data_IF_968016159297
#
_entry.id   IF_968016159297
#
_cell.length_a   1.000
_cell.length_b   1.000
_cell.length_c   1.000
_cell.angle_alpha   90.00
_cell.angle_beta   90.00
_cell.angle_gamma   90.00
#
_symmetry.space_group_name_H-M   'P 1'
#
loop_
_entity.id
_entity.type
_entity.pdbx_description
1 polymer ?
#
# COMPACT_ATOMS: atom_id res chain seq x y z
N UNK A 1 -18.00 1.16 -3.15
CA UNK A 1 -17.46 -0.81 -3.87
C UNK A 1 -18.26 -1.34 -4.94
N UNK A 2 -19.49 -1.51 -5.44
CA UNK A 2 -20.10 -1.70 -6.36
C UNK A 2 -19.15 -1.18 -7.37
N UNK A 3 -19.09 0.27 -8.04
CA UNK A 3 -18.78 1.08 -9.12
C UNK A 3 -17.49 0.52 -9.44
N UNK A 4 -16.48 -0.06 -8.07
CA UNK A 4 -15.04 0.05 -8.26
C UNK A 4 -14.57 -1.47 -8.73
N UNK A 5 -15.05 -2.64 -8.98
CA UNK A 5 -15.50 -3.75 -9.00
C UNK A 5 -16.14 -4.15 -10.22
N UNK A 6 -17.01 -3.19 -11.00
CA UNK A 6 -17.96 -3.13 -12.49
C UNK A 6 -17.01 -2.72 -13.17
N UNK A 7 -17.40 -3.17 -14.96
CA UNK A 7 -16.54 -2.34 -15.66
C UNK A 7 -15.54 -1.07 -15.73
N UNK A 8 -14.74 -1.05 -15.72
CA UNK A 8 -13.99 -0.24 -15.91
C UNK A 8 -13.39 0.26 -14.87
N UNK A 9 -14.10 0.23 -13.45
CA UNK A 9 -13.76 0.65 -12.25
C UNK A 9 -12.27 0.69 -11.71
N UNK A 10 -11.36 -0.83 -12.25
CA UNK A 10 -10.05 -0.77 -11.77
C UNK A 10 -9.41 -0.33 -12.45
N UNK A 11 -9.57 -0.03 -13.83
CA UNK A 11 -8.83 0.85 -14.74
C UNK A 11 -8.80 1.99 -13.93
N UNK A 12 -10.20 3.00 -13.55
CA UNK A 12 -10.26 4.51 -13.33
C UNK A 12 -9.46 3.98 -11.79
N UNK A 13 -9.48 3.19 -10.82
CA UNK A 13 -8.49 3.23 -9.69
C UNK A 13 -7.08 3.14 -9.63
N UNK A 14 -6.71 2.05 -10.92
CA UNK A 14 -5.25 2.59 -11.13
C UNK A 14 -4.73 3.61 -11.83
N UNK A 15 -5.57 4.74 -12.73
CA UNK A 15 -5.47 5.82 -13.20
C UNK A 15 -5.44 7.10 -12.04
N UNK A 16 -6.22 6.99 -10.72
CA UNK A 16 -5.86 7.76 -9.59
C UNK A 16 -5.00 6.90 -8.83
N UNK A 17 -4.45 5.96 -8.77
CA UNK A 17 -3.32 5.58 -7.96
C UNK A 17 -2.17 6.17 -8.77
N UNK A 18 -1.95 6.43 -9.88
CA UNK A 18 -1.14 6.91 -11.07
C UNK A 18 -0.90 8.22 -10.55
N UNK A 19 -1.98 9.13 -10.19
CA UNK A 19 -2.25 10.17 -10.50
C UNK A 19 -1.97 10.62 -8.81
N UNK A 20 -1.07 9.98 -7.99
CA UNK A 20 -0.43 10.03 -6.85
C UNK A 20 -1.61 10.77 -5.33
N UNK A 21 -2.94 9.56 -5.92
CA UNK A 21 -3.62 9.61 -5.08
C UNK A 21 -4.66 10.63 -4.56
N UNK A 22 -4.57 12.04 -5.88
CA UNK A 22 -5.43 13.04 -5.75
C UNK A 22 -6.93 12.98 -5.91
N UNK A 23 -8.03 13.82 -5.15
CA UNK A 23 -9.86 13.34 -5.01
C UNK A 23 -9.60 11.91 -4.54
N UNK A 24 -10.47 11.72 -4.75
CA UNK A 24 -11.62 10.43 -4.91
C UNK A 24 -11.39 9.64 -5.77
N UNK A 25 -11.32 8.15 -5.90
CA UNK A 25 -11.39 7.18 -6.85
C UNK A 25 -12.96 7.01 -8.04
N UNK A 26 -13.51 7.59 -6.89
CA UNK A 26 -14.85 7.78 -7.44
C UNK A 26 -15.46 8.87 -8.64
N UNK A 27 -14.27 10.02 -8.75
CA UNK A 27 -14.35 11.29 -9.48
C UNK A 27 -13.67 11.21 -10.31
N UNK A 28 -13.23 10.42 -11.20
CA UNK A 28 -12.63 10.15 -12.61
C UNK A 28 -13.94 10.09 -13.32
N UNK A 29 -14.02 10.51 -14.10
CA UNK A 29 -15.22 10.65 -15.36
C UNK A 29 -15.14 9.25 -16.01
N UNK A 30 -15.88 9.08 -16.63
CA UNK A 30 -16.18 7.69 -17.24
C UNK A 30 -15.04 7.84 -18.62
N UNK A 31 -14.66 6.75 -18.97
CA UNK A 31 -13.69 6.65 -20.46
C UNK A 31 -14.46 6.05 -21.53
N UNK A 32 -14.24 6.22 -22.98
CA UNK A 32 -14.92 5.76 -23.94
C UNK A 32 -15.03 4.33 -23.75
N UNK A 33 -14.02 3.48 -23.34
CA UNK A 33 -13.54 2.07 -23.13
C UNK A 33 -14.33 1.24 -21.98
N UNK A 34 -14.87 1.80 -20.53
CA UNK A 34 -15.36 1.79 -19.49
C UNK A 34 -17.12 1.97 -19.76
N UNK A 35 -17.06 3.40 -20.99
CA UNK A 35 -18.70 3.28 -21.30
C UNK A 35 -19.21 2.10 -22.48
N UNK A 36 -18.30 1.93 -23.30
CA UNK A 36 -18.72 0.44 -24.34
C UNK A 36 -19.07 -0.91 -23.34
N UNK A 37 -17.85 -1.17 -22.23
CA UNK A 37 -18.01 -2.37 -21.12
C UNK A 37 -19.34 -2.41 -20.29
N UNK A 38 -19.61 -0.98 -20.06
CA UNK A 38 -21.00 -0.87 -19.25
C UNK A 38 -22.03 -0.99 -20.45
N UNK A 39 -21.87 -0.61 -21.65
CA UNK A 39 -23.13 -0.36 -22.32
C UNK A 39 -23.98 -2.02 -23.01
N UNK A 40 -22.14 -2.88 -23.14
CA UNK A 40 -22.01 -4.12 -23.73
C UNK A 40 -22.83 -5.68 -22.33
N UNK A 41 -22.46 -4.87 -21.19
CA UNK A 41 -23.47 -5.80 -20.03
C UNK A 41 -24.94 -4.83 -19.99
N UNK A 42 -25.18 -4.14 -20.31
CA UNK A 42 -26.36 -3.90 -20.58
C UNK A 42 -27.21 -4.44 -22.23
N UNK A 43 -26.22 -5.28 -22.43
CA UNK A 43 -26.91 -5.79 -23.81
C UNK A 43 -26.65 -5.12 -24.99
N UNK A 44 -26.06 -4.28 -25.16
CA UNK A 44 -26.26 -3.50 -26.65
C UNK A 44 -24.83 -4.11 -27.14
N UNK A 45 -25.35 -4.08 -28.52
CA UNK A 45 -24.16 -4.90 -29.78
C UNK A 45 -22.67 -3.78 -29.62
N UNK A 46 -21.46 -4.30 -29.81
CA UNK A 46 -20.49 -3.99 -29.51
C UNK A 46 -20.19 -2.42 -30.54
N UNK A 47 -20.31 -2.48 -32.00
CA UNK A 47 -20.89 -1.34 -32.58
C UNK A 47 -21.64 -0.08 -32.39
N UNK A 48 -22.86 -0.57 -31.95
CA UNK A 48 -23.58 0.56 -31.06
C UNK A 48 -23.36 1.30 -30.05
N UNK A 49 -22.48 0.23 -29.07
CA UNK A 49 -21.70 1.01 -27.53
C UNK A 49 -20.69 1.69 -28.29
N UNK A 50 -19.96 1.46 -29.45
CA UNK A 50 -18.51 2.39 -29.43
C UNK A 50 -19.28 3.58 -30.53
N UNK A 51 -20.13 3.37 -31.33
CA UNK A 51 -20.30 4.94 -31.95
C UNK A 51 -21.58 5.55 -30.72
N UNK A 52 -22.15 5.01 -29.72
CA UNK A 52 -22.39 5.73 -29.00
C UNK A 52 -21.19 6.76 -28.12
N UNK A 53 -20.48 5.87 -27.66
CA UNK A 53 -19.31 6.14 -26.77
C UNK A 53 -18.41 7.23 -27.61
N UNK A 54 -18.31 7.58 -29.05
CA UNK A 54 -17.62 8.70 -29.80
C UNK A 54 -18.74 9.47 -29.84
N UNK A 55 -19.88 9.50 -29.83
CA UNK A 55 -21.02 10.73 -29.76
C UNK A 55 -20.67 11.34 -28.52
N UNK A 56 -20.75 10.35 -27.27
CA UNK A 56 -20.43 10.96 -25.96
C UNK A 56 -19.70 11.88 -25.73
N UNK A 57 -17.96 11.01 -26.23
CA UNK A 57 -17.20 11.73 -26.34
C UNK A 57 -16.86 13.39 -27.03
N UNK A 58 -17.12 12.97 -28.24
CA UNK A 58 -17.53 14.63 -29.00
C UNK A 58 -17.90 15.37 -28.41
N UNK A 59 -19.52 14.98 -27.51
CA UNK A 59 -20.30 16.39 -26.47
C UNK A 59 -19.43 16.41 -25.03
N UNK A 60 -18.38 15.83 -25.08
CA UNK A 60 -17.40 16.24 -23.48
C UNK A 60 -17.69 15.73 -22.21
N UNK A 61 -18.27 14.54 -22.83
CA UNK A 61 -19.07 14.20 -21.17
C UNK A 61 -18.61 12.92 -20.93
N UNK A 62 -17.05 12.43 -22.34
CA UNK A 62 -16.40 11.15 -21.68
C UNK A 62 -14.68 11.88 -21.78
N UNK A 63 -14.47 11.34 -19.87
CA UNK A 63 -12.78 11.19 -20.30
C UNK A 63 -11.83 11.12 -21.34
N UNK A 64 -10.66 11.36 -21.92
CA UNK A 64 -9.65 10.15 -22.63
C UNK A 64 -9.55 9.17 -21.80
N UNK A 65 -9.06 8.66 -22.75
CA UNK A 65 -8.39 6.78 -22.16
C UNK A 65 -7.74 6.44 -20.93
N UNK A 66 -7.31 5.96 -20.07
CA UNK A 66 -6.40 6.44 -18.74
C UNK A 66 -5.28 5.96 -19.37
N UNK A 67 -4.48 7.05 -19.59
CA UNK A 67 -3.24 6.60 -19.72
C UNK A 67 -2.02 6.18 -18.82
N UNK A 68 -1.46 4.71 -19.41
CA UNK A 68 -0.84 3.88 -17.88
C UNK A 68 0.56 4.60 -18.43
N UNK A 69 0.89 5.63 -19.02
CA UNK A 69 2.54 5.81 -19.77
C UNK A 69 3.39 4.47 -19.47
N UNK A 70 4.39 4.45 -18.71
CA UNK A 70 5.27 2.86 -18.93
C UNK A 70 4.72 1.83 -18.31
N UNK A 71 3.17 1.86 -17.69
CA UNK A 71 3.37 0.80 -17.57
C UNK A 71 2.56 0.11 -18.66
N UNK A 72 2.27 0.90 -19.60
CA UNK A 72 1.26 0.36 -20.55
C UNK A 72 2.22 -1.14 -21.35
N UNK A 73 3.44 -0.43 -21.50
CA UNK A 73 4.62 -1.76 -22.02
C UNK A 73 4.98 -3.31 -21.14
N UNK A 74 4.09 -2.93 -19.82
CA UNK A 74 4.27 -4.23 -19.23
C UNK A 74 3.57 -5.32 -19.26
N UNK A 75 3.99 -6.95 -18.45
CA UNK A 75 3.02 -7.80 -19.41
C UNK A 75 1.45 -7.53 -18.66
N UNK A 76 0.44 -8.38 -19.06
CA UNK A 76 -0.70 -8.42 -18.95
C UNK A 76 -0.63 -8.56 -17.25
N UNK A 77 -0.27 -9.85 -16.81
CA UNK A 77 -0.35 -9.73 -15.17
C UNK A 77 -0.18 -8.92 -14.27
N UNK A 78 1.24 -8.22 -14.82
CA UNK A 78 1.58 -6.92 -14.35
C UNK A 78 0.95 -5.92 -14.11
N UNK A 79 0.00 -5.56 -14.94
CA UNK A 79 -1.09 -4.29 -15.08
C UNK A 79 -2.22 -5.17 -14.24
N UNK A 80 -2.77 -6.46 -14.52
CA UNK A 80 -3.91 -6.65 -13.80
C UNK A 80 -3.26 -7.15 -12.44
N UNK A 81 -2.12 -6.97 -11.84
CA UNK A 81 -1.39 -6.79 -10.91
C UNK A 81 -1.78 -5.34 -9.73
N UNK A 82 -0.92 -4.19 -10.79
CA UNK A 82 -1.58 -3.20 -10.44
C UNK A 82 -3.04 -2.81 -10.63
N UNK A 83 -3.76 -2.83 -11.06
CA UNK A 83 -5.15 -2.76 -10.77
C UNK A 83 -5.86 -2.71 -9.57
N UNK A 84 -5.59 -3.94 -9.08
CA UNK A 84 -5.76 -4.88 -8.21
C UNK A 84 -5.46 -3.95 -6.96
N UNK A 85 -4.37 -3.85 -7.16
CA UNK A 85 -3.29 -3.10 -5.88
C UNK A 85 -4.66 -1.84 -6.01
N UNK A 86 -4.64 -1.10 -6.85
CA UNK A 86 -4.79 0.49 -6.87
C UNK A 86 -6.44 -0.04 -6.18
N UNK A 87 -7.51 -0.85 -6.40
CA UNK A 87 -8.68 -0.92 -5.76
C UNK A 87 -8.52 -0.94 -4.21
N UNK A 88 -7.58 -1.99 -3.79
CA UNK A 88 -7.29 -2.07 -2.60
C UNK A 88 -7.30 -0.95 -1.75
N UNK A 89 -6.27 -0.39 -2.43
CA UNK A 89 -6.05 1.17 -2.11
C UNK A 89 -7.44 2.05 -1.94
N UNK A 90 -7.97 2.28 -2.91
CA UNK A 90 -9.06 3.02 -3.02
C UNK A 90 -10.25 2.27 -2.02
N UNK A 91 -10.72 0.63 -1.81
CA UNK A 91 -11.58 0.29 -1.16
C UNK A 91 -11.08 0.79 0.74
N UNK A 92 -9.61 0.52 0.54
CA UNK A 92 -9.07 1.17 1.94
C UNK A 92 -9.33 2.85 2.22
N UNK A 93 -9.27 3.85 1.54
CA UNK A 93 -9.72 4.98 1.45
C UNK A 93 -11.14 5.86 1.51
N UNK A 94 -12.02 4.38 0.79
CA UNK A 94 -13.26 5.10 0.39
C UNK A 94 -13.97 5.60 1.03
N UNK A 95 -13.80 4.97 2.53
CA UNK A 95 -15.24 5.74 3.72
C UNK A 95 -14.41 6.89 3.88
N UNK A 96 -13.22 6.79 4.44
CA UNK A 96 -12.44 7.96 5.38
C UNK A 96 -11.12 7.99 4.80
N UNK A 97 -10.76 8.85 4.69
CA UNK A 97 -8.95 9.75 4.18
C UNK A 97 -8.85 11.33 5.17
N UNK A 98 -8.20 11.30 6.20
CA UNK A 98 -8.03 12.49 6.70
C UNK A 98 -6.39 12.48 6.36
N UNK A 99 -6.20 13.68 5.69
CA UNK A 99 -4.56 14.18 5.53
C UNK A 99 -4.10 15.34 6.37
N UNK A 100 -3.09 15.33 6.40
CA UNK A 100 -2.35 16.51 7.40
C UNK A 100 -2.88 18.04 7.17
N UNK A 101 -3.13 18.52 5.74
CA UNK A 101 -3.50 19.78 5.38
C UNK A 101 -5.07 19.67 6.17
N UNK A 102 -5.98 18.59 6.26
CA UNK A 102 -7.47 18.82 6.98
C UNK A 102 -7.27 19.04 8.24
N UNK A 103 -6.77 18.96 9.03
CA UNK A 103 -6.21 18.93 9.97
C UNK A 103 -6.05 21.08 10.40
N UNK A 104 -6.11 21.60 9.51
CA UNK A 104 -6.06 22.99 9.39
C UNK A 104 -7.18 23.45 9.35
N UNK A 105 -7.59 23.82 10.73
CA UNK A 105 -9.01 24.48 10.56
C UNK A 105 -8.90 26.02 11.41
N UNK A 106 -10.09 26.81 10.70
CA UNK A 106 -10.14 27.95 11.41
C UNK A 106 -9.95 27.93 12.76
N UNK A 107 -9.94 27.13 13.49
CA UNK A 107 -10.71 27.35 15.14
C UNK A 107 -8.97 26.45 16.15
N UNK A 108 -8.10 25.98 15.52
CA UNK A 108 -6.81 25.85 16.11
C UNK A 108 -5.66 27.07 16.52
N UNK A 109 -5.46 26.40 17.35
CA UNK A 109 -3.81 27.31 18.02
C UNK A 109 -3.11 27.88 16.97
N UNK A 110 -2.34 28.63 17.20
CA UNK A 110 -1.02 28.99 16.35
C UNK A 110 0.16 27.96 16.44
N UNK A 111 -0.05 27.38 17.47
CA UNK A 111 1.18 26.02 17.49
C UNK A 111 0.81 24.75 17.02
N UNK A 112 -0.72 24.42 17.39
CA UNK A 112 -1.29 23.41 16.05
C UNK A 112 -0.90 23.96 14.38
N UNK A 113 -1.37 25.15 14.36
CA UNK A 113 -0.85 25.63 12.76
C UNK A 113 0.07 25.16 12.18
N UNK A 114 1.67 25.77 13.22
CA UNK A 114 2.78 25.87 13.26
C UNK A 114 3.00 24.34 13.02
N UNK A 115 2.53 23.84 13.82
CA UNK A 115 2.73 22.27 14.08
C UNK A 115 2.62 21.24 12.52
N UNK A 116 1.38 21.73 11.83
CA UNK A 116 0.62 20.98 10.73
C UNK A 116 1.23 21.61 9.28
N UNK A 117 1.23 23.15 9.25
CA UNK A 117 1.97 23.41 8.16
C UNK A 117 3.46 24.01 8.09
N UNK A 118 4.55 23.40 9.01
CA UNK A 118 5.20 23.36 8.67
C UNK A 118 6.49 21.78 9.19
N UNK A 119 5.83 21.56 10.33
CA UNK A 119 7.18 20.39 11.52
C UNK A 119 6.42 19.29 10.81
N UNK A 120 5.13 18.92 10.55
CA UNK A 120 4.17 17.85 9.84
C UNK A 120 5.05 17.75 8.43
N UNK A 121 5.47 18.69 7.60
CA UNK A 121 5.40 18.45 6.27
C UNK A 121 7.13 17.74 5.96
N UNK A 122 7.96 18.90 7.25
CA UNK A 122 9.09 18.58 7.46
C UNK A 122 9.67 16.82 7.63
N UNK A 123 9.02 16.64 8.74
CA UNK A 123 8.86 15.13 9.23
C UNK A 123 8.59 14.26 7.99
N UNK A 124 7.35 14.52 7.24
CA UNK A 124 7.56 13.22 6.58
C UNK A 124 8.74 13.12 5.09
N UNK A 125 8.73 14.45 4.63
CA UNK A 125 9.74 14.27 3.74
C UNK A 125 11.42 14.04 4.03
N UNK A 126 11.52 14.29 5.51
CA UNK A 126 12.55 13.59 6.18
C UNK A 126 12.69 11.87 6.24
N UNK A 127 11.38 11.80 6.52
CA UNK A 127 11.09 10.45 6.17
C UNK A 127 11.06 9.61 5.06
N UNK A 128 11.28 10.28 4.06
CA UNK A 128 10.89 9.41 2.22
C UNK A 128 9.59 9.47 2.71
N UNK A 129 8.75 10.30 2.70
CA UNK A 129 7.11 9.90 2.39
C UNK A 129 6.76 11.50 1.73
N UNK A 130 5.57 11.21 0.56
CA UNK A 130 5.21 11.96 0.27
C UNK A 130 4.20 12.10 0.91
N UNK A 131 3.20 11.36 1.44
CA UNK A 131 2.41 12.00 2.30
C UNK A 131 2.30 10.64 3.49
N UNK A 132 1.64 10.70 4.90
CA UNK A 132 0.76 9.92 5.81
C UNK A 132 -0.30 10.68 5.86
N UNK A 133 -1.14 9.44 5.71
CA UNK A 133 -2.95 9.91 5.82
C UNK A 133 -3.58 9.12 6.64
N UNK A 134 -4.23 9.33 7.83
CA UNK A 134 -5.25 8.44 8.93
C UNK A 134 -6.34 8.10 7.89
N UNK A 135 -6.71 6.85 8.14
CA UNK A 135 -8.03 6.26 7.61
C UNK A 135 -8.64 5.53 8.96
N UNK A 136 -9.49 6.50 9.66
CA UNK A 136 -10.29 6.33 10.79
C UNK A 136 -11.57 4.83 10.70
N UNK A 137 -11.45 4.62 9.65
CA UNK A 137 -12.79 3.41 9.06
C UNK A 137 -12.03 2.66 7.78
N UNK A 138 -10.82 1.64 8.26
CA UNK A 138 -10.15 1.07 7.69
C UNK A 138 -10.58 0.03 7.45
N UNK A 139 -11.62 -0.74 6.09
CA UNK A 139 -11.87 -2.19 6.50
C UNK A 139 -11.13 -3.40 6.56
N UNK A 140 -11.47 -4.04 7.58
CA UNK A 140 -10.98 -5.43 8.08
C UNK A 140 -12.13 -6.42 7.62
N UNK A 141 -11.07 -7.17 6.79
CA UNK A 141 -12.31 -8.77 6.72
C UNK A 141 -11.70 -10.13 7.14
N UNK A 142 -12.29 -10.21 8.33
CA UNK A 142 -11.48 -11.42 8.54
C UNK A 142 -12.77 -12.77 7.95
N UNK A 143 -11.87 -13.76 7.62
CA UNK A 143 -12.60 -15.13 6.99
C UNK A 143 -12.15 -16.15 7.13
N UNK A 144 -13.25 -17.07 7.39
CA UNK A 144 -12.79 -18.64 7.95
C UNK A 144 -13.75 -18.97 7.22
N UNK A 145 -13.52 -20.17 6.19
CA UNK A 145 -13.67 -20.96 5.08
C UNK A 145 -14.04 -22.83 5.64
N UNK A 146 -13.11 -22.89 6.34
CA UNK A 146 -13.22 -23.89 7.07
C UNK A 146 -11.70 -24.25 7.86
N UNK A 147 -11.59 -25.89 8.04
CA UNK A 147 -10.33 -26.02 9.10
C UNK A 147 -9.66 -27.07 8.34
N UNK A 148 -8.19 -27.37 8.84
CA UNK A 148 -7.65 -28.35 8.56
C UNK A 148 -7.59 -29.37 9.42
N UNK A 149 -7.38 -30.82 8.87
CA UNK A 149 -7.50 -31.88 9.79
C UNK A 149 -6.80 -32.47 9.34
N UNK A 150 -5.97 -33.54 10.06
CA UNK A 150 -4.23 -34.61 9.14
C UNK A 150 -3.51 -34.27 10.54
N UNK A 151 -2.89 -35.11 10.08
CA UNK A 151 -1.11 -35.36 10.22
C UNK A 151 -0.19 -34.53 10.43
N UNK A 152 1.04 -34.43 10.79
CA UNK A 152 1.87 -33.82 10.44
C UNK A 152 2.74 -33.80 8.91
N UNK A 153 3.09 -34.96 8.61
CA UNK A 153 3.66 -35.43 6.91
C UNK A 153 2.60 -34.80 5.76
N UNK A 154 3.46 -34.32 5.15
CA UNK A 154 3.27 -33.59 3.68
C UNK A 154 1.87 -34.40 3.10
N UNK A 155 0.97 -33.98 2.60
CA UNK A 155 -0.59 -34.80 2.04
C UNK A 155 -1.46 -35.76 3.20
N UNK A 156 -1.12 -35.51 4.33
CA UNK A 156 -1.70 -36.17 5.27
C UNK A 156 -3.04 -34.88 5.88
N UNK A 157 -2.52 -33.49 5.58
CA UNK A 157 -3.73 -32.71 5.67
C UNK A 157 -4.27 -32.32 4.89
N UNK A 158 -5.72 -32.54 5.55
CA UNK A 158 -7.12 -32.09 4.32
C UNK A 158 -7.88 -30.91 5.01
N UNK A 159 -8.27 -29.83 4.14
CA UNK A 159 -8.85 -28.91 4.18
C UNK A 159 -10.16 -29.44 4.29
N UNK A 160 -10.52 -29.31 5.83
CA UNK A 160 -12.10 -29.37 5.72
C UNK A 160 -13.28 -28.22 5.52
N UNK A 161 -13.65 -28.01 4.03
CA UNK A 161 -14.71 -26.71 3.93
C UNK A 161 -15.84 -26.40 4.47
N UNK A 162 -15.98 -25.34 4.88
CA UNK A 162 -17.83 -24.99 4.99
C UNK A 162 -18.56 -25.43 4.24
N UNK A 163 -19.47 -26.36 3.99
CA UNK A 163 -20.79 -26.15 3.03
C UNK A 163 -21.90 -25.17 3.13
N UNK A 164 -22.26 -24.71 2.41
CA UNK A 164 -23.42 -23.97 1.94
C UNK A 164 -24.67 -24.92 2.08
N UNK A 165 -25.51 -24.35 0.74
CA UNK A 165 -26.96 -25.10 -0.14
C UNK A 165 -26.34 -25.54 -0.90
N UNK A 166 -26.82 -26.96 -1.23
CA UNK A 166 -26.55 -27.27 -2.56
C UNK A 166 -24.90 -27.81 -2.91
N UNK A 167 -24.37 -27.28 -4.05
CA UNK A 167 -23.26 -27.21 -4.10
C UNK A 167 -22.07 -25.46 -3.99
N UNK A 168 -22.36 -25.09 -2.97
CA UNK A 168 -21.80 -23.83 -2.64
C UNK A 168 -21.23 -23.92 -1.49
N UNK A 169 -20.09 -23.32 -0.92
CA UNK A 169 -18.91 -22.85 -0.26
C UNK A 169 -19.88 -21.63 0.81
N UNK A 170 -19.38 -22.38 2.05
CA UNK A 170 -19.93 -21.10 3.57
C UNK A 170 -18.77 -20.86 3.59
N UNK A 171 -18.69 -19.19 3.82
CA UNK A 171 -17.39 -18.82 4.05
C UNK A 171 -18.08 -17.85 5.58
N UNK A 172 -17.64 -17.64 6.65
CA UNK A 172 -17.88 -16.86 8.01
C UNK A 172 -16.87 -15.85 7.82
N UNK A 173 -17.60 -14.73 7.96
CA UNK A 173 -16.61 -13.22 7.52
C UNK A 173 -17.32 -12.78 8.65
N UNK A 174 -16.43 -11.53 9.29
CA UNK A 174 -16.05 -10.85 10.24
C UNK A 174 -15.76 -9.65 9.49
N UNK A 175 -16.64 -8.61 9.09
CA UNK A 175 -15.92 -7.01 8.84
C UNK A 175 -16.00 -6.47 9.53
N UNK A 176 -14.85 -5.43 10.51
CA UNK A 176 -14.42 -4.47 11.22
C UNK A 176 -13.91 -3.72 10.73
N UNK A 177 -13.95 -1.80 11.15
CA UNK A 177 -13.45 -0.87 10.72
C UNK A 177 -12.42 -0.65 12.18
N UNK A 178 -11.48 -0.51 11.62
CA UNK A 178 -10.07 0.35 11.91
C UNK A 178 -9.60 1.30 12.16
N UNK A 179 -9.03 1.46 12.72
CA UNK A 179 -8.00 3.00 12.38
C UNK A 179 -6.61 2.38 11.42
N UNK A 180 -6.10 3.02 10.36
CA UNK A 180 -4.94 2.67 9.59
C UNK A 180 -4.31 3.87 9.35
N UNK A 181 -2.63 3.98 9.37
CA UNK A 181 -2.19 5.20 8.88
C UNK A 181 -1.54 4.53 7.44
N UNK A 182 -2.54 5.09 6.56
CA UNK A 182 -1.83 5.08 4.70
C UNK A 182 0.12 5.70 5.05
N UNK A 183 1.24 5.10 5.12
CA UNK A 183 2.50 6.06 4.14
C UNK A 183 2.67 5.48 3.07
N UNK A 184 2.48 6.56 2.19
CA UNK A 184 3.42 6.64 0.53
C UNK A 184 4.62 7.40 0.63
N UNK A 185 5.43 6.44 0.07
CA UNK A 185 6.86 6.39 -0.21
C UNK A 185 7.03 7.65 -1.36
N UNK A 186 7.71 8.56 -1.04
CA UNK A 186 8.15 9.77 -2.58
C UNK A 186 8.59 8.64 -3.51
N UNK A 187 7.45 8.96 -4.31
CA UNK A 187 8.33 8.41 -5.80
C UNK A 187 9.25 8.44 -6.58
N UNK A 188 9.12 9.74 -6.97
CA UNK A 188 10.95 10.11 -7.25
C UNK A 188 12.20 9.47 -6.26
N UNK A 189 11.77 9.53 -5.04
CA UNK A 189 13.04 9.88 -4.02
C UNK A 189 13.20 7.93 -4.60
N UNK A 190 11.88 6.74 -4.87
CA UNK A 190 12.02 5.80 -4.66
C UNK A 190 12.57 4.79 -6.04
N UNK A 191 12.22 5.92 -7.26
CA UNK A 191 12.86 5.96 -8.40
C UNK A 191 14.20 5.96 -8.68
N UNK A 192 15.09 7.18 -8.04
CA UNK A 192 16.40 7.84 -8.05
C UNK A 192 17.20 6.68 -6.98
N UNK A 193 16.46 5.99 -5.93
CA UNK A 193 17.14 4.99 -5.16
C UNK A 193 17.14 3.87 -5.94
N UNK A 194 15.98 3.27 -6.88
CA UNK A 194 16.06 2.33 -7.46
C UNK A 194 17.59 1.59 -8.42
N UNK A 195 17.60 3.02 -9.15
CA UNK A 195 18.01 3.67 -9.93
C UNK A 195 19.95 3.90 -9.36
N UNK A 196 20.04 4.03 -8.04
CA UNK A 196 21.53 4.25 -7.21
C UNK A 196 21.78 2.78 -7.41
N UNK A 197 20.75 1.53 -6.98
CA UNK A 197 21.10 0.64 -6.62
C UNK A 197 21.30 -0.72 -7.94
N UNK A 198 21.30 -0.03 -9.46
CA UNK A 198 21.96 -0.39 -10.42
C UNK A 198 20.95 -1.00 -11.17
N UNK A 199 19.44 -0.63 -11.18
CA UNK A 199 18.46 -1.19 -11.82
C UNK A 199 18.33 -0.05 -12.62
N UNK A 200 17.37 -0.69 -14.23
CA UNK A 200 16.81 0.07 -15.18
C UNK A 200 15.66 0.39 -15.42
N UNK A 201 15.10 1.58 -15.26
CA UNK A 201 13.71 2.27 -15.32
C UNK A 201 13.69 2.67 -16.94
N UNK A 202 12.38 2.89 -17.32
CA UNK A 202 12.36 3.95 -18.43
C UNK A 202 12.64 5.31 -17.66
N UNK A 203 13.15 5.91 -18.26
CA UNK A 203 13.38 7.36 -18.19
C UNK A 203 11.88 8.22 -18.37
N UNK A 204 11.58 8.77 -17.01
CA UNK A 204 10.82 9.14 -16.47
C UNK A 204 10.64 11.46 -16.23
N UNK A 205 9.63 11.54 -16.67
CA UNK A 205 9.16 13.08 -16.07
C UNK A 205 8.18 13.34 -15.05
N UNK A 206 8.52 13.88 -14.00
CA UNK A 206 7.51 14.24 -13.37
C UNK A 206 7.05 12.97 -12.39
N UNK A 207 6.15 13.71 -11.63
CA UNK A 207 5.57 12.44 -10.50
C UNK A 207 5.19 11.31 -11.03
N UNK A 208 3.65 11.62 -11.90
CA UNK A 208 3.28 10.54 -12.75
C UNK A 208 3.88 9.81 -13.71
N UNK A 209 4.87 10.33 -14.49
CA UNK A 209 5.34 9.40 -15.06
C UNK A 209 6.69 8.41 -14.47
N UNK A 210 6.94 8.77 -13.25
CA UNK A 210 7.85 8.07 -12.42
C UNK A 210 7.05 7.05 -11.74
N UNK A 211 5.53 7.11 -10.80
CA UNK A 211 4.92 5.79 -10.66
C UNK A 211 4.68 4.95 -11.66
N UNK A 212 4.62 5.56 -13.21
CA UNK A 212 4.08 4.53 -13.86
C UNK A 212 4.90 3.51 -14.80
N UNK A 213 6.73 3.91 -14.25
CA UNK A 213 7.52 3.15 -14.30
C UNK A 213 7.98 2.29 -13.01
N UNK A 214 7.79 3.07 -12.13
CA UNK A 214 7.65 2.12 -10.64
C UNK A 214 6.93 1.23 -11.02
N UNK A 215 5.19 1.15 -11.02
CA UNK A 215 4.17 0.42 -11.04
C UNK A 215 4.18 -1.08 -12.05
N UNK A 216 5.37 -0.75 -13.27
CA UNK A 216 5.72 -1.82 -13.71
C UNK A 216 7.25 -2.69 -13.33
N UNK A 217 6.98 -3.15 -12.31
CA UNK A 217 7.49 -3.96 -11.17
C UNK A 217 7.52 -4.63 -10.85
N UNK A 218 8.08 -6.19 -11.62
CA UNK A 218 7.07 -7.30 -10.75
C UNK A 218 7.42 -7.95 -9.30
N UNK A 219 6.69 -7.98 -8.79
CA UNK A 219 6.75 -8.15 -6.85
C UNK A 219 6.22 -9.38 -6.80
N UNK A 220 7.40 -9.90 -6.26
CA UNK A 220 7.05 -11.45 -5.70
C UNK A 220 6.53 -11.55 -4.47
N UNK A 221 5.68 -12.73 -4.71
CA UNK A 221 4.54 -12.98 -3.49
C UNK A 221 5.14 -13.56 -2.74
N UNK A 222 4.69 -13.44 -1.29
CA UNK A 222 4.98 -14.49 0.12
C UNK A 222 5.38 -15.65 -0.28
N UNK A 223 5.25 -16.59 -1.42
CA UNK A 223 5.46 -18.06 -1.33
C UNK A 223 6.80 -18.06 -2.71
N UNK A 224 7.17 -16.53 -2.99
CA UNK A 224 8.41 -16.85 -4.06
C UNK A 224 9.32 -17.02 -3.32
N UNK A 225 10.16 -17.98 -3.68
CA UNK A 225 12.01 -18.41 -3.71
C UNK A 225 12.68 -16.89 -3.76
N UNK A 226 13.40 -16.58 -3.13
CA UNK A 226 14.30 -15.77 -3.19
C UNK A 226 15.41 -16.19 -4.17
N UNK A 227 16.25 -15.93 -5.53
CA UNK A 227 17.07 -16.77 -5.95
C UNK A 227 18.55 -15.66 -5.75
N UNK A 228 19.14 -16.56 -5.08
CA UNK A 228 20.54 -16.35 -4.26
C UNK A 228 21.19 -15.31 -5.47
N UNK A 229 22.10 -13.99 -5.11
CA UNK A 229 22.59 -13.17 -6.17
C UNK A 229 21.76 -12.42 -7.61
N UNK A 230 20.22 -12.67 -7.25
CA UNK A 230 19.12 -11.81 -8.34
C UNK A 230 18.88 -11.18 -7.41
N UNK A 231 18.86 -9.76 -7.62
CA UNK A 231 18.09 -8.84 -7.11
C UNK A 231 16.73 -8.05 -8.05
N UNK A 232 15.63 -8.48 -7.91
CA UNK A 232 14.55 -8.01 -8.97
C UNK A 232 14.25 -6.78 -8.81
N UNK A 233 13.64 -5.24 -9.30
CA UNK A 233 13.15 -4.70 -9.25
C UNK A 233 12.18 -4.86 -8.37
N UNK A 234 11.50 -5.79 -8.20
CA UNK A 234 10.20 -5.65 -7.42
C UNK A 234 10.76 -6.29 -6.22
N UNK A 235 11.43 -7.66 -6.23
CA UNK A 235 12.03 -7.73 -4.73
C UNK A 235 12.86 -6.43 -3.56
N UNK A 236 13.30 -5.62 -4.81
CA UNK A 236 14.02 -4.90 -4.12
C UNK A 236 13.24 -3.65 -3.26
N UNK A 237 11.88 -2.81 -4.42
CA UNK A 237 10.93 -2.38 -3.77
C UNK A 237 9.76 -2.80 -2.73
N UNK A 238 10.09 -4.47 -2.75
CA UNK A 238 9.15 -5.26 -1.75
C UNK A 238 10.27 -5.28 -0.68
N UNK A 239 11.10 -5.74 -0.83
CA UNK A 239 12.17 -5.52 0.54
C UNK A 239 12.13 -3.95 1.33
N UNK A 240 11.82 -2.42 0.44
CA UNK A 240 11.93 -1.37 0.95
C UNK A 240 10.77 -1.18 1.79
N UNK A 241 9.36 -1.35 1.39
CA UNK A 241 8.16 -1.12 1.42
C UNK A 241 7.62 -2.12 2.63
N UNK A 242 8.14 -3.40 2.80
CA UNK A 242 8.02 -4.40 3.82
C UNK A 242 9.04 -4.21 4.86
N UNK A 243 10.40 -3.24 5.31
CA UNK A 243 11.30 -2.81 5.86
C UNK A 243 10.91 -1.75 6.29
N UNK A 244 10.18 -0.69 5.74
CA UNK A 244 9.62 0.30 6.55
C UNK A 244 8.44 0.05 7.34
N UNK A 245 7.12 -0.57 6.87
CA UNK A 245 6.15 -1.08 7.44
C UNK A 245 6.54 -1.99 8.82
N UNK A 246 7.87 -2.82 9.28
CA UNK A 246 7.47 -3.48 9.77
C UNK A 246 8.74 -2.07 11.12
N UNK A 247 9.58 -1.35 10.58
CA UNK A 247 10.30 -0.18 11.39
C UNK A 247 9.27 0.29 12.35
N UNK A 248 7.67 0.76 11.28
CA UNK A 248 6.78 2.17 11.21
C UNK A 248 5.75 1.02 12.89
N UNK A 249 5.49 -0.65 12.27
CA UNK A 249 4.75 -1.07 13.21
C UNK A 249 5.48 -1.00 14.47
N UNK A 250 6.78 -1.43 14.84
CA UNK A 250 7.47 -1.18 15.99
C UNK A 250 7.74 0.24 16.66
N UNK A 251 7.82 0.79 16.06
CA UNK A 251 7.71 2.78 16.21
C UNK A 251 6.16 2.96 16.90
N UNK A 252 5.36 2.99 15.91
CA UNK A 252 3.70 3.20 16.26
C UNK A 252 3.12 2.28 17.50
N UNK A 253 3.28 0.88 17.80
CA UNK A 253 3.44 0.48 19.36
C UNK A 253 3.48 0.85 20.87
N UNK A 254 4.63 1.84 20.54
CA UNK A 254 5.35 2.83 21.37
C UNK A 254 4.56 3.71 21.90
N UNK A 255 4.25 4.58 20.69
CA UNK A 255 3.69 6.33 20.35
C UNK A 255 1.87 6.01 20.79
N UNK A 256 1.69 5.07 20.06
CA UNK A 256 -0.05 4.32 19.94
C UNK A 256 -0.51 3.52 21.10
N UNK A 257 0.57 3.72 22.33
CA UNK A 257 0.30 2.29 23.52
C UNK A 257 -0.33 1.06 23.11
N UNK A 258 0.13 0.81 22.20
CA UNK A 258 -0.74 -0.74 21.51
C UNK A 258 0.47 -2.22 21.57
N UNK A 259 0.01 -2.75 21.72
CA UNK A 259 0.95 -4.47 21.56
C UNK A 259 1.38 -4.39 19.92
N UNK A 260 2.44 -4.47 20.18
CA UNK A 260 2.95 -4.88 17.96
C UNK A 260 1.80 -5.92 17.52
N UNK A 261 1.20 -6.98 18.34
CA UNK A 261 0.89 -8.30 17.85
C UNK A 261 -0.63 -7.54 17.87
N UNK A 262 -0.89 -6.13 17.87
CA UNK A 262 -2.16 -5.65 17.90
C UNK A 262 -2.25 -4.83 16.94
N UNK A 263 -0.95 -4.23 15.71
CA UNK A 263 -1.30 -3.75 14.65
C UNK A 263 -0.81 -5.12 13.55
N UNK A 264 -1.17 -4.25 12.21
CA UNK A 264 -1.27 -5.08 10.93
C UNK A 264 -0.61 -4.18 9.90
N UNK A 265 0.01 -5.11 9.07
CA UNK A 265 0.74 -3.90 7.47
C UNK A 265 -0.37 -4.96 6.51
N UNK A 266 -0.46 -4.24 5.65
CA UNK A 266 -1.45 -3.95 4.26
C UNK A 266 0.07 -3.19 3.12
N UNK A 267 0.60 -4.19 2.35
CA UNK A 267 1.74 -3.88 1.42
C UNK A 267 1.21 -3.77 -0.04
N UNK A 268 1.52 -2.45 -0.50
CA UNK A 268 1.06 -2.39 -2.25
C UNK A 268 2.34 -1.77 -2.57
N UNK A 269 3.38 -2.42 -2.75
CA UNK A 269 4.77 -1.85 -2.95
C UNK A 269 4.56 -1.33 -4.50
N UNK A 270 4.01 -1.68 -5.53
CA UNK A 270 3.77 -0.96 -6.66
C UNK A 270 3.41 0.19 -7.21
N UNK A 271 2.54 0.41 -5.76
CA UNK A 271 1.80 1.93 -5.47
C UNK A 271 2.89 3.01 -4.65
N UNK A 272 4.01 2.39 -4.41
CA UNK A 272 4.89 3.19 -3.26
C UNK A 272 4.12 3.43 -1.83
N UNK A 273 2.92 2.50 -1.46
CA UNK A 273 2.87 2.03 -0.42
C UNK A 273 2.44 1.36 0.44
N UNK A 274 2.18 1.85 1.75
CA UNK A 274 2.05 0.34 2.68
C UNK A 274 0.86 1.17 3.92
N UNK A 275 0.13 0.40 4.12
CA UNK A 275 -0.91 0.38 5.61
C UNK A 275 -0.06 0.06 6.77
N UNK A 276 -0.10 0.70 7.80
CA UNK A 276 -0.42 -0.17 9.37
C UNK A 276 -1.59 -0.18 10.20
N UNK A 277 -2.57 -0.64 10.03
CA UNK A 277 -3.57 -1.03 10.59
C UNK A 277 -3.84 -1.44 12.52
N UNK A 278 -5.03 -0.68 13.12
CA UNK A 278 -5.19 -1.70 14.03
C UNK A 278 -6.05 -3.02 14.12
N UNK A 279 -5.27 -4.45 14.86
CA UNK A 279 -5.72 -5.55 14.46
C UNK A 279 -6.85 -5.18 15.46
N UNK A 280 -7.54 -4.46 15.65
CA UNK A 280 -8.47 -5.13 17.50
C UNK A 280 -9.34 -5.95 17.57
N UNK A 281 -9.03 -6.68 18.57
CA UNK A 281 -9.39 -8.03 18.96
C UNK A 281 -10.94 -7.53 19.99
N UNK A 282 -11.74 -6.90 19.46
CA UNK A 282 -13.02 -6.64 19.80
C UNK A 282 -13.48 -5.15 18.85
N UNK A 283 -14.84 -5.04 18.94
CA UNK A 283 -15.64 -3.71 18.71
C UNK A 283 -15.00 -2.81 19.15
N UNK A 284 -14.15 -2.39 19.93
CA UNK A 284 -13.81 -1.15 20.14
C UNK A 284 -12.52 -0.39 20.00
N UNK A 285 -12.46 0.27 19.39
CA UNK A 285 -11.07 1.25 18.58
C UNK A 285 -10.66 2.55 19.66
N UNK A 286 -9.73 2.21 19.75
CA UNK A 286 -9.00 2.96 21.05
C UNK A 286 -8.40 4.56 20.80
N UNK A 287 -8.82 4.77 19.30
CA UNK A 287 -8.18 5.90 19.11
C UNK A 287 -7.07 6.12 18.97
N UNK A 288 -5.75 4.87 18.68
CA UNK A 288 -4.05 5.32 19.21
C UNK A 288 -3.69 5.76 18.41
N UNK A 289 -3.97 4.92 16.90
CA UNK A 289 -3.39 5.50 15.71
C UNK A 289 -3.93 7.27 15.19
N UNK A 290 -5.01 7.53 15.49
CA UNK A 290 -5.48 8.86 15.16
C UNK A 290 -4.75 9.71 16.29
N UNK A 291 -4.60 9.32 17.66
CA UNK A 291 -3.80 10.42 18.72
C UNK A 291 -2.36 10.75 18.07
N UNK A 292 -1.35 9.81 17.45
CA UNK A 292 -0.29 9.77 17.29
C UNK A 292 -0.33 10.44 15.60
N UNK A 293 -1.55 10.57 14.76
CA UNK A 293 -1.51 11.20 14.02
C UNK A 293 -1.91 12.61 14.01
N UNK A 294 -2.59 12.94 15.13
CA UNK A 294 -3.41 14.73 15.31
C UNK A 294 -2.17 14.98 16.02
N UNK A 295 -1.28 14.90 17.22
CA UNK A 295 -0.51 15.12 18.04
C UNK A 295 0.74 14.80 17.97
N UNK A 296 1.15 13.60 17.04
CA UNK A 296 2.59 13.25 17.54
C UNK A 296 2.99 12.43 16.00
N UNK A 297 2.49 13.15 15.29
CA UNK A 297 3.68 12.67 13.67
C UNK A 297 4.79 12.65 13.07
N UNK A 298 5.01 14.10 13.90
CA UNK A 298 6.41 14.57 13.90
C UNK A 298 7.59 14.17 14.88
N UNK A 299 7.13 13.75 15.88
CA UNK A 299 7.85 13.01 16.92
C UNK A 299 8.38 11.50 16.55
N UNK A 300 6.95 10.81 16.22
CA UNK A 300 6.76 9.17 15.94
C UNK A 300 7.83 9.64 14.06
N UNK A 301 7.63 10.21 13.38
CA UNK A 301 8.88 10.12 12.02
C UNK A 301 9.97 10.66 12.40
N UNK A 302 10.48 11.67 13.08
CA UNK A 302 11.38 11.66 13.38
C UNK A 302 11.84 10.51 14.21
N UNK A 303 11.55 10.15 15.27
CA UNK A 303 12.25 8.89 15.95
C UNK A 303 11.93 7.54 15.14
N UNK A 304 11.01 7.66 13.97
CA UNK A 304 11.33 6.71 12.51
C UNK A 304 12.65 6.60 12.05
N UNK A 305 13.12 7.69 11.90
CA UNK A 305 14.15 7.91 11.08
C UNK A 305 15.89 7.68 11.97
N UNK A 306 15.43 8.60 13.13
CA UNK A 306 16.46 8.68 14.00
C UNK A 306 17.11 7.61 14.73
N UNK A 307 16.10 6.52 15.28
CA UNK A 307 16.75 5.82 16.22
C UNK A 307 17.01 4.72 15.80
N UNK A 308 18.10 4.03 16.61
CA UNK A 308 19.33 3.15 16.30
C UNK A 308 18.44 2.35 15.22
N UNK A 309 19.51 2.09 14.80
CA UNK A 309 19.16 1.75 12.95
C UNK A 309 20.03 0.38 13.21
N UNK A 310 20.96 -0.16 14.38
CA UNK A 310 21.62 -1.12 14.39
C UNK A 310 21.22 -2.13 15.06
N UNK A 311 21.27 -3.66 14.69
CA UNK A 311 21.00 -4.56 15.25
C UNK A 311 21.45 -4.87 16.82
N UNK A 312 21.03 -5.29 17.97
CA UNK A 312 21.80 -5.61 18.83
C UNK A 312 22.62 -6.92 19.10
N UNK A 313 22.39 -7.73 18.09
CA UNK A 313 23.05 -8.97 17.37
C UNK A 313 23.79 -8.49 16.24
N UNK A 314 24.39 -7.02 15.99
CA UNK A 314 25.40 -6.96 14.78
C UNK A 314 26.73 -7.70 15.62
N UNK A 315 27.87 -7.92 14.54
CA UNK A 315 27.42 -8.22 13.03
C UNK A 315 26.87 -9.36 12.56
N UNK A 316 26.35 -10.09 13.17
CA UNK A 316 25.51 -11.44 12.63
C UNK A 316 24.38 -11.05 12.30
N UNK A 317 23.75 -10.79 12.89
CA UNK A 317 22.29 -10.31 12.22
C UNK A 317 22.93 -9.55 10.63
N UNK A 318 23.66 -8.38 10.45
CA UNK A 318 23.87 -7.91 9.51
C UNK A 318 24.25 -9.14 8.41
N UNK A 319 25.76 -9.70 8.60
CA UNK A 319 25.57 -10.96 8.22
C UNK A 319 24.76 -12.13 7.20
N UNK A 320 23.95 -12.66 8.00
CA UNK A 320 22.76 -13.27 7.76
C UNK A 320 21.38 -12.60 6.98
N UNK A 321 21.44 -11.53 6.43
CA UNK A 321 20.03 -11.71 5.85
C UNK A 321 19.75 -9.91 6.01
N UNK A 322 20.27 -9.43 7.34
CA UNK A 322 19.79 -8.11 8.02
C UNK A 322 18.44 -7.75 8.75
N UNK A 323 17.82 -9.03 9.09
CA UNK A 323 16.52 -8.69 9.23
C UNK A 323 16.83 -10.25 11.32
N UNK A 324 15.96 -9.78 11.71
CA UNK A 324 15.58 -11.19 12.62
C UNK A 324 14.87 -10.62 14.11
N UNK A 325 14.54 -11.30 14.75
CA UNK A 325 13.45 -10.98 15.98
C UNK A 325 14.06 -9.76 17.02
N UNK A 326 15.29 -9.67 17.04
CA UNK A 326 15.59 -8.51 18.03
C UNK A 326 15.58 -7.41 16.94
N UNK A 327 15.54 -6.61 15.81
CA UNK A 327 15.27 -5.97 15.21
C UNK A 327 14.14 -5.75 14.53
N UNK A 328 13.50 -6.54 13.79
CA UNK A 328 12.60 -6.13 12.16
C UNK A 328 12.02 -7.52 12.91
N UNK A 329 11.63 -8.92 13.31
CA UNK A 329 10.72 -9.87 12.98
C UNK A 329 9.59 -9.46 13.51
N UNK A 330 8.17 -9.17 13.43
CA UNK A 330 6.83 -9.62 13.95
C UNK A 330 6.79 -10.95 13.81
N UNK A 331 5.57 -10.75 15.11
CA UNK A 331 4.33 -11.80 14.61
C UNK A 331 3.57 -12.56 13.49
N UNK A 332 3.07 -13.96 13.21
CA UNK A 332 2.51 -14.06 11.80
C UNK A 332 1.27 -13.44 11.81
N UNK A 333 0.52 -12.68 12.69
CA UNK A 333 -0.77 -12.21 12.76
C UNK A 333 -0.51 -10.88 12.33
N UNK A 334 0.68 -10.09 12.64
CA UNK A 334 0.87 -8.90 12.02
C UNK A 334 1.26 -8.62 10.85
N UNK A 335 2.80 -10.13 10.25
CA UNK A 335 3.38 -9.74 9.27
C UNK A 335 3.07 -10.55 8.14
N UNK A 336 2.46 -10.31 6.83
CA UNK A 336 1.99 -11.35 5.69
C UNK A 336 2.85 -12.20 5.13
N UNK A 337 3.94 -11.47 4.89
CA UNK A 337 5.12 -11.97 4.35
C UNK A 337 6.14 -12.69 5.28
N UNK A 338 5.59 -13.77 5.95
CA UNK A 338 6.16 -14.39 7.10
C UNK A 338 7.53 -13.85 7.30
N UNK A 339 7.85 -12.84 7.30
CA UNK A 339 8.86 -11.88 7.88
C UNK A 339 10.07 -12.23 6.79
N UNK A 340 9.86 -12.60 5.16
CA UNK A 340 10.55 -12.63 4.08
C UNK A 340 11.07 -11.33 3.35
N UNK A 341 11.53 -10.85 2.44
CA UNK A 341 11.82 -10.01 2.05
C UNK A 341 12.01 -8.54 2.76
N UNK A 342 12.63 -9.14 3.66
CA UNK A 342 12.57 -8.08 4.81
C UNK A 342 14.60 -7.77 5.01
N UNK A 343 15.02 -7.02 5.21
CA UNK A 343 16.52 -5.99 5.71
C UNK A 343 16.28 -4.53 5.59
N UNK A 344 16.78 -4.56 7.21
CA UNK A 344 16.85 -2.91 7.72
C UNK A 344 17.70 -2.24 6.99
N UNK A 345 18.49 -3.11 6.29
CA UNK A 345 19.69 -2.24 5.68
C UNK A 345 19.35 -1.34 3.97
N UNK A 346 18.21 -1.64 4.00
CA UNK A 346 17.26 -1.13 2.48
C UNK A 346 16.71 0.15 3.27
N UNK A 347 16.61 0.60 4.37
CA UNK A 347 16.38 2.09 5.16
C UNK A 347 17.73 2.36 5.25
N UNK A 348 18.43 2.05 5.93
CA UNK A 348 20.02 2.58 7.06
C UNK A 348 21.30 2.31 6.18
N UNK A 349 21.30 1.25 5.17
CA UNK A 349 22.78 0.84 4.96
C UNK A 349 23.30 1.84 3.70
N UNK A 350 24.84 2.05 3.31
CA UNK A 350 25.37 2.95 2.57
C UNK A 350 24.34 3.00 1.39
N UNK A 351 23.26 1.95 0.77
CA UNK A 351 22.40 2.06 -0.60
C UNK A 351 21.11 2.54 0.25
N UNK A 352 20.78 2.80 1.38
CA UNK A 352 19.51 2.68 2.20
C UNK A 352 18.78 3.60 1.68
N UNK A 353 17.23 3.38 1.49
CA UNK A 353 16.34 4.58 1.12
C UNK A 353 16.75 5.83 1.66
N UNK A 354 16.91 5.76 3.23
CA UNK A 354 16.96 7.12 4.15
C UNK A 354 18.36 8.04 4.28
N UNK A 355 19.73 6.03 3.68
CA UNK A 355 21.26 7.18 3.40
C UNK A 355 21.40 7.96 2.29
N UNK A 356 20.43 7.33 1.32
CA UNK A 356 20.69 8.21 -0.04
C UNK A 356 20.12 9.30 -0.06
N UNK A 357 19.67 10.35 0.57
CA UNK A 357 18.98 11.20 0.45
C UNK A 357 19.56 12.39 1.99
N UNK A 358 20.78 11.86 2.38
CA UNK A 358 21.15 13.16 3.90
C UNK A 358 21.78 13.81 3.11
N UNK A 359 21.19 15.05 3.30
CA UNK A 359 22.15 16.36 3.18
C UNK A 359 23.84 15.81 3.66
N UNK A 360 24.90 16.13 3.24
CA UNK A 360 25.90 16.14 3.09
C UNK A 360 26.17 16.95 4.37
#
# INVERSE_FOLDING_TARGET
>A
MRKLTAGGGQRRALAWALAGFEGTPDVQRTTGSSFVEEMLAKGLPRDLAEQLAATVKEAGHLADEDDLGHLADAAGPVIEAAERDAVDIALATSESRIRVPDLITSNISHEARRLFEREYPESVHRAGFSSVDLVDRFPVLKAVYGFTRGGLNPGEARLSRFHGKGNSYRVYADLQKAEALMFQLDPIRVYDWLVYRGHRLPAADGERATRTAIASADIPNRFTEPVPGRRSLGEDLLNLTHSYAHRAIRQLAVFAGVDREGLGEYLVPRHCTFFVFAATRGDFVLGGLQAVFENDLDKFLNTLVSAESRCALDPACGRNGGACHACMHLGEPTCNHFNRFLDRRYLFGPQGYLAAHRPA
#
